data_IF_915952996384
#
_entry.id   IF_915952996384
#
_cell.length_a   1.000
_cell.length_b   1.000
_cell.length_c   1.000
_cell.angle_alpha   90.00
_cell.angle_beta   90.00
_cell.angle_gamma   90.00
#
_symmetry.space_group_name_H-M   'P 1'
#
loop_
_entity.id
_entity.type
_entity.pdbx_description
1 polymer ?
#
# COMPACT_ATOMS: atom_id res chain seq x y z
N UNK A 1 -13.81 -6.07 -15.15
CA UNK A 1 -12.27 -6.35 -14.74
C UNK A 1 -12.25 -6.10 -13.45
N UNK A 2 -11.71 -7.41 -12.96
CA UNK A 2 -10.88 -7.42 -11.00
C UNK A 2 -9.94 -7.15 -10.99
N UNK A 3 -9.51 -6.13 -10.33
CA UNK A 3 -8.02 -6.19 -9.99
C UNK A 3 -7.67 -7.34 -9.28
N UNK A 4 -6.56 -8.14 -9.68
CA UNK A 4 -6.00 -9.26 -8.65
C UNK A 4 -4.82 -8.79 -8.62
N UNK A 5 -4.47 -8.35 -7.21
CA UNK A 5 -3.23 -7.97 -6.60
C UNK A 5 -2.49 -9.16 -6.71
N UNK A 6 -1.05 -9.04 -6.66
CA UNK A 6 0.05 -10.44 -6.79
C UNK A 6 0.89 -9.95 -6.32
N UNK A 7 1.55 -11.09 -5.19
CA UNK A 7 3.24 -10.95 -5.15
C UNK A 7 3.21 -9.88 -3.87
N UNK A 8 2.11 -9.65 -2.76
CA UNK A 8 2.21 -9.69 -1.45
C UNK A 8 3.78 -9.08 -0.99
N UNK A 9 4.12 -7.89 -0.16
CA UNK A 9 5.17 -8.20 0.39
C UNK A 9 4.58 -7.23 1.91
N UNK A 10 5.25 -7.50 2.87
CA UNK A 10 4.88 -7.17 3.66
C UNK A 10 6.13 -5.92 4.11
N UNK A 11 5.90 -5.30 4.65
CA UNK A 11 6.95 -3.76 4.80
C UNK A 11 7.88 -4.40 5.85
N UNK A 12 9.27 -4.27 5.70
CA UNK A 12 10.30 -4.33 6.81
C UNK A 12 10.10 -3.30 8.32
N UNK A 13 9.21 -2.50 7.91
CA UNK A 13 8.95 -1.51 9.00
C UNK A 13 7.55 -1.80 9.65
N UNK A 14 7.30 -3.02 9.38
CA UNK A 14 6.52 -3.31 10.33
C UNK A 14 6.72 -4.52 11.68
N UNK A 15 6.70 -3.15 12.62
CA UNK A 15 7.20 -4.37 13.94
C UNK A 15 6.07 -5.27 14.66
N UNK A 16 6.36 -5.68 15.79
CA UNK A 16 6.06 -6.93 16.24
C UNK A 16 4.27 -6.51 16.21
N UNK A 17 4.02 -5.38 17.17
CA UNK A 17 2.45 -4.66 17.37
C UNK A 17 2.18 -3.18 16.61
N UNK A 18 2.89 -2.53 15.74
CA UNK A 18 2.31 -1.42 15.28
C UNK A 18 2.23 -1.16 13.88
N UNK A 19 1.65 -0.41 12.70
CA UNK A 19 2.05 -0.24 11.62
C UNK A 19 2.20 -1.34 10.57
N UNK A 20 1.17 -2.34 10.45
CA UNK A 20 1.95 -3.30 9.79
C UNK A 20 1.24 -3.02 8.37
N UNK A 21 1.65 -2.95 7.60
CA UNK A 21 1.19 -2.75 6.39
C UNK A 21 2.13 -3.60 4.92
N UNK A 22 1.36 -4.35 4.00
CA UNK A 22 1.57 -4.85 3.15
C UNK A 22 1.02 -4.09 1.92
N UNK A 23 2.03 -4.16 1.04
CA UNK A 23 1.85 -3.61 -0.78
C UNK A 23 1.53 -5.07 -1.32
N UNK A 24 0.87 -4.83 -2.76
CA UNK A 24 0.64 -5.80 -3.75
C UNK A 24 1.17 -5.20 -4.85
N UNK A 25 1.33 -5.75 -6.11
CA UNK A 25 1.70 -5.20 -7.79
C UNK A 25 0.18 -5.20 -7.96
N UNK A 26 -0.28 -4.73 -9.05
CA UNK A 26 -1.33 -4.54 -9.72
C UNK A 26 -0.44 -3.88 -10.73
N UNK A 27 -1.49 -4.54 -12.21
CA UNK A 27 -0.91 -3.99 -14.07
C UNK A 27 -0.63 -2.67 -14.00
N UNK A 28 -1.17 -1.56 -13.48
CA UNK A 28 -1.06 -0.32 -13.38
C UNK A 28 -0.94 0.62 -12.17
N UNK A 29 -0.27 -0.26 -11.10
CA UNK A 29 0.31 0.21 -9.62
C UNK A 29 0.22 -0.54 -8.68
N UNK A 30 -0.16 -0.14 -7.76
CA UNK A 30 -0.24 -1.01 -6.25
C UNK A 30 -1.53 -1.18 -5.68
N UNK A 31 -1.57 -1.91 -4.74
CA UNK A 31 -2.47 -2.73 -3.68
C UNK A 31 -2.21 -2.45 -2.39
N UNK A 32 -2.62 -1.65 -1.33
CA UNK A 32 -2.11 -1.48 0.04
C UNK A 32 -3.17 -1.75 0.77
N UNK A 33 -3.02 -2.25 1.73
CA UNK A 33 -3.53 -3.24 3.09
C UNK A 33 -3.12 -3.43 4.25
N UNK A 34 -3.87 -3.19 5.57
CA UNK A 34 -3.19 -3.66 6.64
C UNK A 34 -3.06 -5.28 6.52
N UNK A 35 -1.69 -5.68 7.40
CA UNK A 35 -1.27 -6.80 7.63
C UNK A 35 -2.34 -7.75 8.84
N UNK A 36 -2.76 -6.57 9.48
CA UNK A 36 -3.63 -7.12 10.88
C UNK A 36 -5.22 -7.30 10.48
N UNK A 37 -5.74 -6.78 9.60
CA UNK A 37 -6.84 -6.81 8.94
C UNK A 37 -7.13 -6.70 7.48
N UNK A 38 -6.32 -8.19 7.22
CA UNK A 38 -6.94 -8.53 5.89
C UNK A 38 -8.00 -8.76 5.54
N UNK A 39 -9.68 -8.86 6.31
CA UNK A 39 -10.91 -9.06 5.97
C UNK A 39 -11.47 -7.80 5.52
N UNK A 40 -10.47 -6.45 6.18
CA UNK A 40 -11.45 -4.99 6.00
C UNK A 40 -11.04 -5.02 4.03
N UNK A 41 -10.23 -5.52 3.91
CA UNK A 41 -9.65 -6.20 1.95
C UNK A 41 -8.59 -4.71 2.02
N UNK A 42 -8.58 -4.36 0.63
CA UNK A 42 -7.63 -3.64 0.28
C UNK A 42 -7.80 -2.27 -0.59
N UNK A 43 -7.44 -1.34 -0.78
CA UNK A 43 -7.35 -0.29 -1.71
C UNK A 43 -6.18 -0.15 -3.08
N UNK A 44 -6.74 0.06 -4.28
CA UNK A 44 -5.55 0.59 -5.35
C UNK A 44 -5.40 1.98 -5.19
N UNK A 45 -4.14 2.21 -6.20
CA UNK A 45 -3.55 3.28 -6.81
C UNK A 45 -3.04 3.05 -7.84
N UNK A 46 -3.12 4.12 -8.78
CA UNK A 46 -2.45 4.10 -9.96
C UNK A 46 -0.75 4.16 -9.79
N UNK A 47 0.10 4.00 -10.94
CA UNK A 47 1.48 4.30 -10.91
C UNK A 47 1.75 5.78 -10.14
N UNK A 48 0.90 6.51 -11.28
CA UNK A 48 1.10 8.18 -10.90
C UNK A 48 0.51 8.32 -10.15
N UNK A 49 -0.67 7.89 -9.23
CA UNK A 49 -1.05 8.43 -7.86
C UNK A 49 0.05 8.37 -6.83
N UNK A 50 0.59 6.98 -6.98
CA UNK A 50 1.41 6.58 -5.87
C UNK A 50 2.71 7.11 -5.84
N UNK A 51 3.49 7.44 -7.30
CA UNK A 51 4.52 8.12 -6.88
C UNK A 51 4.09 9.88 -6.36
N UNK A 52 2.64 10.02 -6.61
CA UNK A 52 2.37 11.77 -6.09
C UNK A 52 1.87 11.86 -4.51
N UNK A 53 1.36 10.49 -4.12
CA UNK A 53 1.58 10.02 -2.56
C UNK A 53 2.92 10.31 -2.19
N UNK A 54 3.57 9.61 -2.62
CA UNK A 54 4.83 9.35 -2.08
C UNK A 54 5.98 10.77 -2.15
N UNK A 55 5.53 11.67 -3.19
CA UNK A 55 6.01 13.09 -2.92
C UNK A 55 5.46 13.86 -1.89
N UNK A 56 4.41 13.74 -1.90
CA UNK A 56 3.54 14.68 -0.83
C UNK A 56 4.15 13.76 0.61
N UNK A 57 3.97 12.79 1.00
CA UNK A 57 4.80 12.68 2.18
C UNK A 57 6.19 12.99 2.65
N UNK A 58 7.20 12.91 1.48
CA UNK A 58 8.06 13.40 1.58
C UNK A 58 8.39 14.77 2.01
N UNK A 59 7.34 15.52 1.23
CA UNK A 59 7.41 16.85 1.95
C UNK A 59 6.68 17.43 2.47
N UNK A 60 6.21 16.62 3.77
CA UNK A 60 5.75 16.18 5.08
C UNK A 60 4.25 17.81 4.60
N UNK A 61 3.57 17.01 3.85
CA UNK A 61 2.43 17.45 3.42
C UNK A 61 0.97 17.34 4.37
N UNK A 62 1.26 16.23 4.98
CA UNK A 62 -0.03 15.47 5.88
C UNK A 62 0.37 15.44 7.37
N UNK A 63 1.29 16.05 8.02
CA UNK A 63 1.03 16.55 9.48
C UNK A 63 0.32 17.79 9.45
#
# INVERSE_FOLDING_TARGET
>A
MTIHPQGWRKSSRSGQRTSCVEVGRIADGAAVRDTKDRSAGYFTTTGAQWAAFIGAVKAEKFD
#
